data_IF_236874561278
#
_entry.id   IF_236874561278
#
_cell.length_a   1.000
_cell.length_b   1.000
_cell.length_c   1.000
_cell.angle_alpha   90.00
_cell.angle_beta   90.00
_cell.angle_gamma   90.00
#
_symmetry.space_group_name_H-M   'P 1'
#
loop_
_entity.id
_entity.type
_entity.pdbx_description
1 polymer ?
#
# COMPACT_ATOMS: atom_id res chain seq x y z
N UNK A 1 -11.68 -11.93 22.49
CA UNK A 1 -11.10 -12.75 23.37
C UNK A 1 -11.78 -13.11 23.67
N UNK A 2 -12.21 -14.97 23.90
CA UNK A 2 -12.66 -16.30 24.89
C UNK A 2 -11.85 -17.03 25.86
N UNK A 3 -12.79 -16.82 26.59
CA UNK A 3 -11.90 -17.72 27.94
C UNK A 3 -12.70 -18.30 28.61
N UNK A 4 -12.00 -19.98 28.44
CA UNK A 4 -12.94 -20.54 29.15
C UNK A 4 -12.21 -21.46 30.46
N UNK A 5 -12.96 -21.58 31.38
CA UNK A 5 -12.14 -22.37 32.71
C UNK A 5 -12.59 -23.43 33.25
N UNK A 6 -11.48 -24.34 33.54
CA UNK A 6 -11.66 -25.50 33.40
C UNK A 6 -10.78 -25.80 35.06
N UNK A 7 -11.71 -26.13 36.17
CA UNK A 7 -10.85 -26.13 37.20
C UNK A 7 -10.82 -27.16 38.09
N UNK A 8 -9.70 -27.46 38.47
CA UNK A 8 -9.49 -28.68 39.48
C UNK A 8 -9.26 -28.03 41.03
N UNK A 9 -10.35 -28.20 41.94
CA UNK A 9 -10.14 -28.05 43.39
C UNK A 9 -9.33 -28.54 44.22
N UNK A 10 -8.18 -28.54 44.94
CA UNK A 10 -7.56 -28.90 45.98
C UNK A 10 -7.44 -28.24 47.28
N UNK A 11 -7.57 -28.54 48.39
CA UNK A 11 -7.76 -27.96 49.54
C UNK A 11 -6.92 -26.31 49.66
N UNK A 12 -5.83 -25.98 49.38
CA UNK A 12 -4.69 -25.47 49.43
C UNK A 12 -4.26 -24.29 48.44
N UNK A 13 -4.54 -24.95 47.33
CA UNK A 13 -4.01 -24.35 45.78
C UNK A 13 -4.81 -24.58 44.93
N UNK A 14 -5.87 -23.40 44.87
CA UNK A 14 -6.78 -23.22 43.54
C UNK A 14 -5.98 -22.86 42.52
N UNK A 15 -5.89 -23.79 41.28
CA UNK A 15 -5.60 -23.95 40.04
C UNK A 15 -6.37 -23.66 39.06
N UNK A 16 -6.29 -22.91 38.17
CA UNK A 16 -7.71 -22.46 37.29
C UNK A 16 -6.96 -23.13 36.24
N UNK A 17 -7.18 -23.20 35.21
CA UNK A 17 -6.71 -23.58 33.57
C UNK A 17 -7.72 -22.57 33.09
N UNK A 18 -7.34 -21.54 32.19
CA UNK A 18 -8.21 -21.18 30.81
C UNK A 18 -6.95 -20.76 29.46
N UNK A 19 -8.20 -21.25 28.60
CA UNK A 19 -7.67 -21.10 27.49
C UNK A 19 -8.03 -19.36 27.06
N UNK A 20 -6.97 -18.55 26.08
CA UNK A 20 -6.79 -17.74 25.72
C UNK A 20 -7.01 -17.87 24.12
N UNK A 21 -7.81 -17.42 23.38
CA UNK A 21 -8.16 -17.14 22.00
C UNK A 21 -8.26 -15.60 21.88
N UNK A 22 -7.17 -15.11 20.79
CA UNK A 22 -7.44 -13.93 20.71
C UNK A 22 -6.78 -14.00 19.35
N UNK A 23 -7.53 -12.97 18.20
CA UNK A 23 -7.38 -12.66 16.95
C UNK A 23 -6.78 -11.63 16.75
N UNK A 24 -5.38 -11.62 15.68
CA UNK A 24 -4.65 -10.35 15.98
C UNK A 24 -4.13 -10.47 13.89
N UNK A 25 -3.62 -9.30 13.34
CA UNK A 25 -3.49 -9.12 12.20
C UNK A 25 -1.90 -10.17 11.97
N UNK A 26 -1.62 -10.01 13.05
CA UNK A 26 -0.05 -11.43 13.40
C UNK A 26 -0.68 -12.61 13.29
N UNK A 27 -1.96 -13.37 13.53
CA UNK A 27 -2.57 -14.75 13.14
C UNK A 27 -3.54 -14.36 14.66
N UNK A 28 -3.84 -15.95 14.65
CA UNK A 28 -4.54 -16.49 16.10
C UNK A 28 -3.50 -16.60 16.99
N UNK A 29 -3.69 -16.12 17.91
CA UNK A 29 -2.74 -16.54 19.25
C UNK A 29 -3.59 -17.32 20.06
N UNK A 30 -3.23 -18.61 20.29
CA UNK A 30 -4.08 -19.65 21.29
C UNK A 30 -2.90 -20.36 22.18
N UNK A 31 -3.48 -19.93 23.75
CA UNK A 31 -2.45 -20.83 24.43
C UNK A 31 -4.01 -21.00 25.81
N UNK A 32 -3.24 -22.37 26.63
CA UNK A 32 -3.94 -22.24 27.81
C UNK A 32 -2.61 -21.85 28.88
N UNK A 33 -3.21 -21.19 29.68
CA UNK A 33 -2.48 -20.88 31.19
C UNK A 33 -3.51 -20.85 32.18
N UNK A 34 -2.47 -21.74 33.10
CA UNK A 34 -2.57 -22.14 34.59
C UNK A 34 -2.74 -20.90 35.73
N UNK A 35 -3.78 -20.72 36.16
CA UNK A 35 -3.57 -19.12 37.08
C UNK A 35 -3.29 -19.91 38.79
N UNK A 36 -2.52 -19.49 39.61
CA UNK A 36 -2.48 -19.45 40.83
C UNK A 36 -3.06 -18.64 41.46
N UNK A 37 -4.57 -18.94 42.58
CA UNK A 37 -4.76 -18.09 43.30
C UNK A 37 -4.15 -18.08 44.76
N UNK A 38 -3.82 -17.11 45.35
CA UNK A 38 -3.37 -16.69 46.64
C UNK A 38 -4.00 -16.39 47.81
N UNK A 39 -4.13 -16.71 48.48
CA UNK A 39 -5.64 -16.08 49.84
C UNK A 39 -4.61 -15.23 50.49
N UNK A 40 -5.37 -14.17 50.34
CA UNK A 40 -4.23 -12.79 51.28
C UNK A 40 -6.16 -12.41 51.86
N UNK A 41 -6.30 -12.85 53.46
CA UNK A 41 -6.77 -12.69 54.37
C UNK A 41 -8.42 -13.34 54.27
N UNK A 42 -9.43 -12.41 53.71
CA UNK A 42 -10.61 -13.69 53.33
C UNK A 42 -10.83 -13.80 52.30
N UNK A 43 -9.99 -12.93 51.30
CA UNK A 43 -10.01 -13.29 49.61
C UNK A 43 -8.89 -13.48 48.61
N UNK A 44 -9.30 -14.63 47.85
CA UNK A 44 -8.60 -14.99 46.58
C UNK A 44 -8.02 -13.98 45.64
N UNK A 45 -6.79 -13.76 45.59
CA UNK A 45 -6.11 -12.81 44.25
C UNK A 45 -5.42 -13.55 43.60
N UNK A 46 -5.04 -13.53 41.94
CA UNK A 46 -4.21 -13.83 41.50
C UNK A 46 -3.19 -13.67 41.74
N UNK A 47 -1.59 -14.68 41.80
CA UNK A 47 -0.25 -14.68 41.78
C UNK A 47 -0.38 -13.75 40.46
N UNK A 48 -0.29 -12.93 40.23
CA UNK A 48 0.06 -11.97 38.96
C UNK A 48 1.40 -12.29 38.35
N UNK A 49 2.04 -12.42 36.91
CA UNK A 49 3.05 -12.27 36.75
C UNK A 49 3.35 -12.50 35.17
N UNK A 50 4.20 -11.60 34.70
CA UNK A 50 3.78 -11.31 33.04
C UNK A 50 3.68 -12.62 32.31
N UNK A 51 4.36 -13.78 32.83
CA UNK A 51 3.47 -14.96 32.05
C UNK A 51 2.38 -15.14 32.26
N UNK A 52 1.58 -14.20 32.67
CA UNK A 52 -0.03 -14.37 32.34
C UNK A 52 -0.10 -14.19 31.14
N UNK A 53 0.19 -13.13 30.70
CA UNK A 53 0.07 -12.22 29.70
C UNK A 53 0.57 -13.24 28.14
N UNK A 54 1.57 -13.92 28.37
CA UNK A 54 1.68 -14.89 27.18
C UNK A 54 2.85 -15.78 27.89
N UNK A 55 2.92 -17.03 27.68
CA UNK A 55 3.60 -18.45 28.13
C UNK A 55 4.85 -18.02 28.11
N UNK A 56 5.68 -18.01 29.35
CA UNK A 56 6.68 -17.91 28.82
C UNK A 56 6.99 -16.20 28.62
N UNK A 57 7.15 -15.14 29.30
CA UNK A 57 7.00 -13.74 29.11
C UNK A 57 7.17 -13.31 30.62
N UNK A 58 8.84 -12.67 30.02
CA UNK A 58 9.64 -12.27 31.49
C UNK A 58 9.20 -10.35 31.87
N UNK A 59 9.57 -9.94 32.49
CA UNK A 59 9.25 -8.54 32.75
C UNK A 59 9.81 -7.33 31.76
N UNK A 60 10.85 -7.80 31.37
CA UNK A 60 11.55 -6.99 30.80
C UNK A 60 11.62 -7.50 29.05
N UNK A 61 10.31 -8.45 29.25
CA UNK A 61 9.94 -8.78 27.57
C UNK A 61 8.97 -7.49 27.42
N UNK A 62 9.03 -7.93 25.69
CA UNK A 62 8.24 -7.01 25.04
C UNK A 62 7.63 -7.57 23.58
N UNK A 63 5.85 -7.65 23.61
CA UNK A 63 5.57 -8.12 22.59
C UNK A 63 5.02 -7.39 21.45
N UNK A 64 5.53 -7.87 20.54
CA UNK A 64 5.72 -7.27 19.02
C UNK A 64 5.21 -7.95 18.10
N UNK A 65 4.35 -7.21 17.14
CA UNK A 65 3.70 -7.16 15.81
C UNK A 65 3.92 -7.01 14.61
N UNK A 66 4.57 -7.84 14.23
CA UNK A 66 5.52 -7.45 12.41
C UNK A 66 4.19 -7.93 11.54
N UNK A 67 3.67 -6.94 10.31
CA UNK A 67 2.71 -7.33 9.50
C UNK A 67 3.42 -7.26 8.48
N UNK A 68 3.09 -8.36 7.79
CA UNK A 68 4.04 -8.75 6.10
C UNK A 68 2.70 -8.65 5.06
N UNK A 69 2.80 -7.27 4.07
CA UNK A 69 2.03 -7.09 2.88
C UNK A 69 1.78 -8.53 1.48
N UNK A 70 0.82 -9.18 1.60
CA UNK A 70 0.30 -10.04 0.41
C UNK A 70 0.66 -8.68 -1.03
N UNK A 71 2.03 -9.69 -1.91
CA UNK A 71 2.05 -8.75 -3.29
C UNK A 71 0.40 -9.01 -3.89
N UNK A 72 0.55 -7.77 -4.34
CA UNK A 72 -0.65 -7.50 -5.43
C UNK A 72 -0.77 -8.19 -6.46
N UNK A 73 -1.80 -9.14 -6.94
CA UNK A 73 -1.54 -9.61 -8.01
C UNK A 73 -1.08 -8.52 -9.37
N UNK A 74 -0.56 -9.42 -10.36
CA UNK A 74 -0.43 -8.20 -11.47
C UNK A 74 -1.30 -8.59 -12.92
N UNK A 75 -1.66 -7.28 -13.62
CA UNK A 75 -2.39 -7.30 -14.75
C UNK A 75 -1.52 -7.76 -16.14
N UNK A 76 -1.68 -8.38 -17.00
CA UNK A 76 -0.92 -9.01 -18.22
C UNK A 76 -2.05 -8.98 -19.42
N UNK A 77 -1.07 -8.70 -20.53
CA UNK A 77 -1.59 -8.61 -21.79
C UNK A 77 -1.83 -10.20 -22.22
N UNK A 78 -2.67 -10.67 -23.34
CA UNK A 78 -2.68 -11.80 -24.06
C UNK A 78 -1.16 -12.87 -24.14
N UNK A 79 -0.44 -11.86 -24.77
CA UNK A 79 1.29 -11.83 -24.77
C UNK A 79 1.80 -12.36 -23.41
N UNK A 80 1.71 -12.36 -22.25
CA UNK A 80 2.34 -11.93 -20.97
C UNK A 80 2.85 -10.86 -20.73
N UNK A 81 2.94 -9.60 -21.41
CA UNK A 81 3.06 -8.20 -21.24
C UNK A 81 2.58 -7.94 -19.91
N UNK A 82 3.67 -6.85 -19.05
CA UNK A 82 2.87 -6.31 -17.87
C UNK A 82 2.01 -5.14 -18.38
N UNK A 83 0.53 -5.01 -17.87
CA UNK A 83 0.25 -3.43 -18.05
C UNK A 83 -0.01 -3.17 -16.69
N UNK A 84 0.22 -3.68 -16.00
CA UNK A 84 0.12 -3.42 -14.33
C UNK A 84 1.03 -4.55 -13.47
N UNK A 85 1.82 -3.99 -12.76
CA UNK A 85 2.98 -4.90 -12.68
C UNK A 85 3.59 -4.00 -10.84
N UNK A 86 4.05 -4.72 -10.28
CA UNK A 86 4.79 -4.77 -9.26
C UNK A 86 6.16 -4.44 -9.69
N UNK A 87 6.69 -3.06 -9.13
CA UNK A 87 8.15 -2.70 -9.50
C UNK A 87 8.91 -1.94 -8.39
N UNK A 88 10.16 -1.79 -7.98
CA UNK A 88 10.86 -0.96 -7.26
C UNK A 88 11.01 0.44 -7.56
N UNK A 89 11.06 1.28 -6.81
CA UNK A 89 11.33 2.77 -7.19
C UNK A 89 12.68 3.20 -5.59
N UNK A 90 13.13 4.42 -6.01
CA UNK A 90 13.35 5.38 -5.28
C UNK A 90 12.47 5.87 -4.73
N UNK A 91 12.51 6.34 -3.23
CA UNK A 91 11.64 7.25 -2.04
C UNK A 91 12.95 8.23 -1.65
N UNK A 92 12.79 9.80 -2.66
CA UNK A 92 13.91 10.48 -1.52
C UNK A 92 13.31 10.99 -0.50
N UNK A 93 13.92 11.38 0.58
CA UNK A 93 13.71 12.05 2.11
C UNK A 93 14.82 12.86 2.23
N UNK A 94 14.31 13.97 3.18
CA UNK A 94 15.18 14.95 3.92
C UNK A 94 14.64 14.48 5.33
N UNK A 95 16.64 14.71 6.14
CA UNK A 95 16.71 14.51 7.42
C UNK A 95 17.36 16.10 7.90
N UNK A 96 16.01 16.24 8.44
CA UNK A 96 15.84 18.24 8.67
C UNK A 96 17.20 18.19 9.62
N UNK A 97 17.76 17.25 10.82
CA UNK A 97 18.60 17.96 11.33
C UNK A 97 20.25 18.18 10.93
N UNK A 98 20.17 17.13 9.42
CA UNK A 98 21.27 16.79 8.13
C UNK A 98 21.31 18.09 7.11
N UNK A 99 20.45 19.15 7.42
CA UNK A 99 20.52 19.97 6.45
C UNK A 99 21.17 21.28 6.99
N UNK A 100 22.07 21.49 6.03
CA UNK A 100 23.46 22.45 6.74
C UNK A 100 23.17 23.85 5.77
N UNK A 101 24.80 24.68 5.47
CA UNK A 101 24.20 26.17 4.78
C UNK A 101 23.32 26.00 3.69
N UNK A 102 23.56 25.01 3.17
CA UNK A 102 22.90 24.68 1.56
C UNK A 102 21.26 24.30 1.68
N UNK A 103 20.72 24.35 2.64
CA UNK A 103 19.36 23.79 3.12
C UNK A 103 18.33 24.23 2.21
N UNK A 104 18.40 25.97 1.46
CA UNK A 104 17.10 26.13 0.59
C UNK A 104 17.62 26.05 -1.23
N UNK A 105 18.88 25.38 -1.27
CA UNK A 105 19.35 24.58 -2.62
C UNK A 105 19.14 23.29 -2.93
N UNK A 106 19.07 22.54 -1.74
CA UNK A 106 18.60 21.23 -1.42
C UNK A 106 17.29 21.06 -1.66
N UNK A 107 16.87 21.89 -0.88
CA UNK A 107 14.90 22.18 -0.99
C UNK A 107 14.79 21.83 -2.81
N UNK A 108 15.28 23.15 -3.56
CA UNK A 108 15.00 23.39 -4.90
C UNK A 108 15.23 22.67 -5.73
N UNK A 109 16.77 21.74 -5.35
CA UNK A 109 16.70 20.56 -6.25
C UNK A 109 16.06 19.24 -6.04
N UNK A 110 15.63 19.04 -4.74
CA UNK A 110 14.79 17.92 -4.46
C UNK A 110 13.54 18.54 -4.84
N UNK A 111 12.93 19.28 -4.92
CA UNK A 111 11.36 19.75 -5.43
C UNK A 111 11.75 19.85 -7.21
N UNK A 112 12.66 20.28 -8.01
CA UNK A 112 13.03 20.13 -9.17
C UNK A 112 13.20 18.50 -9.87
N UNK A 113 13.76 17.49 -9.02
CA UNK A 113 13.62 15.99 -9.16
C UNK A 113 12.26 15.26 -9.34
N UNK A 114 11.63 16.27 -8.50
CA UNK A 114 10.20 15.43 -8.15
C UNK A 114 9.16 15.95 -9.12
N UNK A 115 9.69 17.00 -9.55
CA UNK A 115 8.71 17.51 -10.63
C UNK A 115 7.42 18.67 -9.63
N UNK A 116 7.81 19.00 -8.39
CA UNK A 116 6.89 20.14 -7.44
C UNK A 116 7.40 21.48 -6.67
N UNK A 117 6.54 22.36 -6.55
CA UNK A 117 6.92 23.05 -5.70
C UNK A 117 8.03 23.41 -4.41
N UNK A 118 8.77 24.26 -4.32
CA UNK A 118 9.57 24.31 -3.51
C UNK A 118 8.70 24.62 -1.50
N UNK A 119 7.63 25.13 -1.94
CA UNK A 119 6.59 25.09 -0.68
C UNK A 119 6.38 23.83 -0.58
N UNK A 120 5.76 22.85 -1.50
CA UNK A 120 5.07 21.58 -1.40
C UNK A 120 6.25 20.88 -0.63
N UNK A 121 7.79 21.07 -1.05
CA UNK A 121 8.77 20.30 -0.05
C UNK A 121 8.56 20.98 1.13
N UNK A 122 8.69 22.26 1.22
CA UNK A 122 8.66 22.32 3.07
C UNK A 122 7.44 22.87 3.58
N UNK A 123 6.16 22.17 3.16
CA UNK A 123 5.00 21.93 3.97
C UNK A 123 4.97 20.54 4.58
N UNK A 124 5.74 19.48 3.47
CA UNK A 124 6.24 18.28 4.08
C UNK A 124 7.05 17.96 5.07
N UNK A 125 7.90 19.02 5.55
CA UNK A 125 9.24 19.09 6.34
C UNK A 125 8.36 20.01 7.72
N UNK A 126 7.23 20.49 7.90
CA UNK A 126 6.69 21.18 8.82
C UNK A 126 5.76 20.64 9.91
N UNK A 127 5.22 18.97 9.01
CA UNK A 127 4.12 18.37 10.32
C UNK A 127 4.92 17.80 10.84
N UNK A 128 3.24 18.19 12.46
CA UNK A 128 3.77 17.89 13.55
C UNK A 128 4.46 16.42 14.12
N UNK A 129 4.42 15.52 13.36
CA UNK A 129 5.21 14.32 13.81
C UNK A 129 6.81 14.09 13.44
N UNK A 130 7.00 15.36 12.84
CA UNK A 130 8.88 14.96 12.64
C UNK A 130 9.79 15.49 13.57
N UNK A 131 10.36 14.64 13.50
CA UNK A 131 11.65 14.88 14.71
C UNK A 131 13.09 15.25 14.23
N UNK A 132 13.63 16.06 14.44
CA UNK A 132 15.02 16.52 13.54
C UNK A 132 15.67 15.30 12.98
N UNK A 133 15.65 14.12 13.19
CA UNK A 133 16.55 13.10 13.06
C UNK A 133 15.57 12.63 12.12
N UNK A 134 14.66 12.25 12.00
CA UNK A 134 13.43 11.44 11.15
C UNK A 134 14.02 11.71 9.75
N UNK A 135 13.95 10.58 8.79
CA UNK A 135 13.72 10.49 7.38
C UNK A 135 12.17 11.04 7.17
N UNK A 136 12.21 12.37 6.65
CA UNK A 136 10.81 12.75 6.01
C UNK A 136 11.08 12.56 4.57
N UNK A 137 9.74 11.53 4.12
CA UNK A 137 9.40 10.87 2.67
C UNK A 137 9.10 12.30 1.96
N UNK A 138 9.75 12.61 0.83
CA UNK A 138 9.06 13.84 0.02
C UNK A 138 8.40 13.56 -0.70
N UNK A 139 9.22 12.30 -1.97
CA UNK A 139 8.46 11.37 -3.17
C UNK A 139 9.51 10.71 -3.71
N UNK A 140 8.68 10.32 -4.59
CA UNK A 140 9.41 8.94 -5.40
C UNK A 140 9.98 9.42 -7.04
N UNK A 141 11.31 9.24 -6.70
CA UNK A 141 11.84 9.17 -7.59
C UNK A 141 11.49 8.97 -9.64
N UNK A 142 11.91 9.87 -10.37
CA UNK A 142 10.95 9.52 -11.75
C UNK A 142 12.12 7.87 -12.15
N UNK A 143 11.75 6.65 -13.12
CA UNK A 143 12.65 5.88 -13.36
C UNK A 143 13.90 6.54 -14.77
N UNK A 144 15.03 5.99 -14.34
CA UNK A 144 16.17 7.07 -14.81
C UNK A 144 16.51 7.57 -14.29
N UNK A 145 16.25 8.07 -12.87
CA UNK A 145 16.93 9.34 -12.11
C UNK A 145 18.17 8.71 -11.76
N UNK A 146 19.48 10.06 -11.75
CA UNK A 146 20.93 8.67 -11.42
C UNK A 146 20.71 9.39 -10.24
N UNK A 147 21.43 8.53 -9.26
CA UNK A 147 21.48 8.47 -7.83
C UNK A 147 23.08 9.81 -7.56
N UNK A 148 23.27 10.16 -8.66
CA UNK A 148 24.69 11.33 -8.19
C UNK A 148 23.78 12.36 -8.60
N UNK A 149 22.80 12.70 -8.91
CA UNK A 149 21.46 13.95 -9.18
C UNK A 149 21.17 14.23 -7.82
N UNK A 150 21.58 13.63 -6.92
CA UNK A 150 21.05 13.67 -4.81
C UNK A 150 22.04 13.31 -4.13
N UNK A 151 22.77 12.47 -4.12
CA UNK A 151 23.35 12.00 -3.35
C UNK A 151 24.52 12.70 -2.48
N UNK A 152 24.93 13.36 -3.06
CA UNK A 152 25.78 14.63 -2.61
C UNK A 152 24.78 15.77 -2.16
N UNK A 153 23.75 15.90 -2.24
CA UNK A 153 22.76 17.05 -1.30
C UNK A 153 23.23 16.77 0.17
N UNK A 154 23.37 17.35 1.18
CA UNK A 154 23.07 17.57 2.27
C UNK A 154 22.08 17.05 3.07
N UNK A 155 21.67 16.36 3.69
CA UNK A 155 20.56 15.55 4.40
C UNK A 155 19.37 14.98 3.74
N UNK A 156 19.98 14.99 2.18
CA UNK A 156 19.04 13.77 1.27
C UNK A 156 19.12 12.62 1.67
N UNK A 157 18.41 11.68 1.60
CA UNK A 157 18.62 10.41 1.39
C UNK A 157 17.71 9.59 0.60
N UNK A 158 17.81 8.15 0.50
CA UNK A 158 16.97 7.56 -0.10
C UNK A 158 17.00 6.33 0.09
N UNK A 159 15.70 5.72 0.12
CA UNK A 159 15.43 4.30 -0.01
C UNK A 159 14.40 3.38 -0.48
N UNK A 160 15.12 1.87 -1.10
CA UNK A 160 14.30 1.52 -1.96
C UNK A 160 13.00 1.13 -1.55
N UNK A 161 11.75 1.43 -1.88
CA UNK A 161 10.20 0.85 -2.10
C UNK A 161 9.98 0.37 -3.08
N UNK A 162 8.74 -0.66 -2.87
CA UNK A 162 7.88 -1.11 -3.38
C UNK A 162 6.80 -0.17 -4.41
N UNK A 163 6.21 -0.20 -5.47
CA UNK A 163 5.67 0.67 -6.01
C UNK A 163 5.02 -0.15 -7.63
N UNK A 164 3.86 0.12 -7.82
CA UNK A 164 2.60 -0.58 -8.62
C UNK A 164 3.42 0.50 -10.11
N UNK A 165 3.33 -0.19 -10.49
CA UNK A 165 3.99 0.34 -12.45
C UNK A 165 2.73 0.02 -13.26
N UNK A 166 2.61 0.68 -14.35
CA UNK A 166 1.91 0.99 -15.50
C UNK A 166 2.95 1.24 -16.94
N UNK A 167 3.39 -0.27 -17.56
CA UNK A 167 4.45 -0.17 -17.97
C UNK A 167 4.10 0.66 -19.70
N UNK A 168 2.29 0.79 -19.89
CA UNK A 168 2.07 1.45 -21.02
C UNK A 168 1.66 2.83 -20.62
N UNK A 169 1.84 3.00 -19.84
CA UNK A 169 2.13 4.57 -19.44
C UNK A 169 -0.02 5.20 -19.87
N UNK A 170 0.17 6.18 -20.62
CA UNK A 170 -1.24 7.17 -20.78
C UNK A 170 -1.71 5.84 -21.90
N UNK A 171 -1.62 4.86 -22.59
CA UNK A 171 -2.12 4.42 -23.50
C UNK A 171 -2.82 2.88 -23.22
N UNK A 172 -2.33 2.57 -21.88
CA UNK A 172 -3.66 1.77 -21.19
C UNK A 172 -4.39 2.63 -19.60
N UNK A 173 -4.27 3.73 -19.47
CA UNK A 173 -4.59 4.66 -18.23
C UNK A 173 -5.83 4.20 -17.65
N UNK A 174 -6.83 4.52 -18.74
CA UNK A 174 -8.27 4.22 -18.43
C UNK A 174 -8.79 2.63 -18.41
N UNK A 175 -7.84 2.00 -19.11
CA UNK A 175 -8.26 0.34 -18.97
C UNK A 175 -8.04 0.07 -18.02
N UNK A 176 -6.39 0.34 -17.41
CA UNK A 176 -5.94 -0.79 -15.90
C UNK A 176 -6.70 -0.13 -15.22
N UNK A 177 -6.34 1.55 -14.94
CA UNK A 177 -7.04 2.65 -13.91
C UNK A 177 -5.33 2.95 -13.16
N UNK A 178 -5.33 2.89 -11.76
CA UNK A 178 -4.79 3.57 -10.36
C UNK A 178 -4.41 2.53 -9.34
N UNK A 179 -4.14 2.29 -8.48
CA UNK A 179 -4.27 2.22 -7.15
C UNK A 179 -3.79 3.91 -6.51
N UNK A 180 -4.27 3.92 -5.44
CA UNK A 180 -3.96 5.28 -4.67
C UNK A 180 -4.18 4.48 -2.77
N UNK A 181 -3.85 5.00 -2.13
CA UNK A 181 -4.11 5.21 -0.27
C UNK A 181 -5.85 4.83 -0.25
N UNK A 182 -6.17 4.24 0.79
CA UNK A 182 -7.51 4.58 1.04
C UNK A 182 -8.10 5.90 1.44
N UNK A 183 -8.59 6.14 1.33
CA UNK A 183 -8.97 7.89 1.73
C UNK A 183 -9.86 7.72 3.01
N UNK A 184 -10.69 8.38 3.84
CA UNK A 184 -11.61 8.65 5.12
C UNK A 184 -12.61 8.23 4.75
N UNK A 185 -13.10 8.74 3.61
CA UNK A 185 -14.75 8.09 3.12
C UNK A 185 -14.69 6.68 2.86
N UNK A 186 -13.57 6.40 2.03
CA UNK A 186 -13.56 4.99 1.67
C UNK A 186 -13.13 3.84 2.68
N UNK A 187 -12.87 4.63 3.77
CA UNK A 187 -12.30 3.47 4.78
C UNK A 187 -13.58 3.54 5.69
N UNK A 188 -14.44 4.60 5.68
CA UNK A 188 -15.85 3.74 6.62
C UNK A 188 -16.55 2.89 6.08
N UNK A 189 -16.58 2.43 4.31
CA UNK A 189 -17.12 0.94 3.86
C UNK A 189 -16.01 -0.22 3.87
N UNK A 190 -14.70 0.72 4.01
CA UNK A 190 -13.38 -1.06 3.38
C UNK A 190 -12.95 -1.26 4.77
N UNK A 191 -12.92 -0.95 5.82
CA UNK A 191 -12.42 -1.36 7.04
C UNK A 191 -13.61 -2.54 7.50
N UNK A 192 -14.49 -2.93 7.20
CA UNK A 192 -15.52 -3.98 7.42
C UNK A 192 -14.67 -5.22 6.50
N UNK A 193 -14.01 -4.91 5.47
CA UNK A 193 -13.06 -5.77 4.30
C UNK A 193 -11.63 -5.66 5.11
N UNK A 194 -11.28 -5.49 5.95
CA UNK A 194 -10.35 -5.49 6.81
C UNK A 194 -8.87 -4.61 5.97
N UNK A 195 -9.49 -3.12 5.52
CA UNK A 195 -8.61 -2.34 5.03
C UNK A 195 -8.13 -1.32 6.23
N UNK A 196 -7.28 -0.94 5.99
CA UNK A 196 -6.89 0.46 7.16
C UNK A 196 -6.25 1.83 6.68
N UNK A 197 -5.97 2.80 6.83
CA UNK A 197 -5.84 3.88 6.11
C UNK A 197 -4.61 4.55 5.04
N UNK A 198 -3.66 3.46 5.15
CA UNK A 198 -2.62 3.37 4.68
C UNK A 198 -2.52 2.59 3.29
N UNK A 199 -3.61 1.03 2.94
CA UNK A 199 -3.78 0.40 1.98
C UNK A 199 -3.96 0.99 1.30
N UNK A 200 -3.65 0.30 0.32
CA UNK A 200 -3.80 0.68 -1.12
C UNK A 200 -4.95 -0.11 -1.57
N UNK A 201 -5.75 0.79 -2.46
CA UNK A 201 -6.80 -0.01 -3.43
C UNK A 201 -6.64 0.95 -4.81
N UNK A 202 -7.53 -0.12 -5.62
CA UNK A 202 -8.01 0.47 -7.41
C UNK A 202 -8.63 1.35 -6.85
N UNK A 203 -8.35 2.40 -7.36
CA UNK A 203 -9.20 3.59 -7.96
C UNK A 203 -9.78 3.97 -8.99
N UNK A 204 -9.30 3.35 -9.88
CA UNK A 204 -10.37 3.41 -10.99
C UNK A 204 -9.46 2.27 -12.17
N UNK A 205 -10.96 2.20 -13.20
CA UNK A 205 -10.37 1.02 -14.25
C UNK A 205 -10.30 -0.29 -13.67
N UNK A 206 -9.51 -1.28 -14.18
CA UNK A 206 -9.54 -2.79 -14.00
C UNK A 206 -9.04 -2.65 -12.69
N UNK A 207 -7.65 -1.64 -12.01
CA UNK A 207 -7.28 -2.05 -10.65
C UNK A 207 -8.47 -1.88 -10.07
N UNK A 208 -9.82 -1.28 -9.57
CA UNK A 208 -10.69 -1.08 -9.04
C UNK A 208 -11.51 -2.55 -9.54
N UNK A 209 -12.05 -2.61 -10.62
CA UNK A 209 -13.05 -4.25 -10.50
C UNK A 209 -12.63 -5.06 -10.24
N UNK A 210 -11.26 -5.11 -10.48
CA UNK A 210 -10.70 -6.19 -9.71
C UNK A 210 -9.72 -6.57 -8.58
N UNK A 211 -10.41 -5.77 -7.95
CA UNK A 211 -9.97 -5.59 -6.06
C UNK A 211 -9.59 -6.64 -5.75
N UNK A 212 -10.90 -7.37 -5.62
CA UNK A 212 -11.19 -8.67 -4.98
C UNK A 212 -9.87 -9.92 -5.31
N UNK A 213 -9.28 -9.91 -6.48
CA UNK A 213 -8.72 -10.56 -6.93
C UNK A 213 -6.84 -10.38 -6.90
N UNK A 214 -6.80 -9.03 -7.27
CA UNK A 214 -5.72 -8.35 -7.70
C UNK A 214 -5.00 -8.21 -5.95
N UNK A 215 -5.94 -7.97 -4.56
CA UNK A 215 -5.59 -7.56 -3.48
C UNK A 215 -4.76 -8.84 -2.94
N UNK A 216 -3.58 -8.60 -2.58
CA UNK A 216 -3.26 -9.99 -1.78
C UNK A 216 -3.92 -9.83 -0.33
N UNK A 217 -4.02 -10.38 0.40
CA UNK A 217 -4.33 -10.92 2.11
C UNK A 217 -3.13 -10.48 2.58
N UNK A 218 -3.24 -9.75 4.10
CA UNK A 218 -2.21 -9.42 4.58
C UNK A 218 -1.85 -10.60 6.36
N UNK A 219 -0.78 -11.38 5.89
CA UNK A 219 0.01 -12.05 6.79
C UNK A 219 0.77 -10.91 8.07
N UNK A 220 1.65 -11.96 9.10
CA UNK A 220 2.35 -11.19 10.06
C UNK A 220 2.68 -12.41 10.82
N UNK A 221 2.84 -11.83 12.04
CA UNK A 221 3.88 -12.71 12.97
C UNK A 221 3.74 -11.79 14.48
N UNK A 222 3.05 -12.14 15.78
CA UNK A 222 3.02 -11.98 17.12
C UNK A 222 4.47 -12.79 17.67
N UNK A 223 5.22 -12.11 18.32
CA UNK A 223 6.53 -12.38 18.92
C UNK A 223 6.92 -11.65 20.05
N UNK A 224 7.91 -12.05 20.65
CA UNK A 224 8.47 -12.06 22.05
C UNK A 224 9.78 -11.72 21.95
N UNK A 225 10.59 -10.23 22.25
CA UNK A 225 11.76 -9.54 22.54
C UNK A 225 11.92 -9.40 23.62
N UNK A 226 13.32 -10.07 24.34
CA UNK A 226 14.19 -9.27 25.68
C UNK A 226 14.31 -8.15 25.18
N UNK A 227 14.88 -7.64 26.33
CA UNK A 227 15.69 -5.92 26.69
C UNK A 227 16.44 -5.27 25.71
N UNK A 228 17.28 -6.16 24.99
CA UNK A 228 17.84 -6.16 23.73
C UNK A 228 17.20 -6.52 22.72
N UNK A 229 16.06 -6.51 21.92
CA UNK A 229 15.45 -6.81 21.19
C UNK A 229 15.98 -7.84 20.19
N UNK A 230 15.97 -9.19 20.71
CA UNK A 230 16.30 -10.44 20.63
C UNK A 230 14.97 -11.33 20.69
N UNK A 231 14.60 -11.77 19.38
CA UNK A 231 13.52 -12.35 19.27
C UNK A 231 13.60 -13.82 20.37
N UNK A 232 12.75 -14.00 21.11
CA UNK A 232 12.87 -15.05 22.41
C UNK A 232 11.79 -16.31 21.65
N UNK A 233 10.41 -16.05 21.43
CA UNK A 233 9.62 -16.85 20.58
C UNK A 233 8.31 -16.11 20.37
N UNK A 234 8.16 -16.58 19.00
CA UNK A 234 6.98 -16.62 18.06
C UNK A 234 5.94 -17.05 19.02
N UNK A 235 5.03 -16.19 18.97
CA UNK A 235 3.40 -16.51 19.40
C UNK A 235 2.48 -16.97 18.61
N UNK A 236 2.35 -16.41 17.62
CA UNK A 236 1.54 -16.38 16.27
C UNK A 236 1.91 -16.29 15.16
N UNK A 237 1.70 -16.72 14.28
CA UNK A 237 1.89 -16.62 12.42
C UNK A 237 0.71 -16.75 11.75
N UNK A 238 0.71 -15.87 10.87
CA UNK A 238 -0.48 -15.74 10.05
C UNK A 238 0.26 -15.67 8.35
N UNK A 239 0.58 -16.64 7.28
CA UNK A 239 1.25 -15.94 6.33
C UNK A 239 0.45 -15.18 5.60
N UNK A 240 1.24 -14.55 4.67
CA UNK A 240 0.58 -13.60 3.92
C UNK A 240 0.08 -14.23 2.50
N UNK A 241 -0.74 -13.96 1.84
CA UNK A 241 -1.24 -13.95 0.28
C UNK A 241 -0.90 -13.19 -0.41
N UNK A 242 -0.63 -13.44 -1.62
CA UNK A 242 0.03 -13.09 -2.72
C UNK A 242 -1.65 -13.29 -3.54
N UNK A 243 -2.15 -12.15 -4.52
CA UNK A 243 -2.94 -11.23 -4.88
C UNK A 243 -2.80 -12.41 -6.30
N UNK A 244 -4.07 -12.67 -6.92
CA UNK A 244 -4.39 -13.24 -8.31
C UNK A 244 -3.90 -12.14 -9.08
N UNK A 245 -2.92 -13.10 -10.04
CA UNK A 245 -2.82 -12.36 -11.74
C UNK A 245 -3.94 -12.29 -12.49
N UNK A 246 -4.18 -11.71 -13.65
CA UNK A 246 -5.40 -11.05 -14.33
C UNK A 246 -4.62 -11.25 -16.01
N UNK A 247 -4.83 -11.88 -16.80
CA UNK A 247 -4.45 -12.18 -18.10
C UNK A 247 -6.07 -11.28 -18.53
N UNK A 248 -5.28 -10.48 -19.82
CA UNK A 248 -6.74 -9.75 -20.19
C UNK A 248 -6.38 -10.21 -21.85
N UNK A 249 -7.63 -10.34 -22.67
CA UNK A 249 -6.98 -10.32 -24.27
C UNK A 249 -7.27 -9.34 -25.10
N UNK A 250 -6.81 -8.30 -24.05
CA UNK A 250 -5.63 -6.90 -24.79
C UNK A 250 -4.42 -7.38 -25.11
N UNK A 251 -3.77 -7.09 -26.69
CA UNK A 251 -2.69 -6.73 -27.15
C UNK A 251 -1.87 -5.70 -27.27
N UNK A 252 -1.22 -5.21 -26.20
CA UNK A 252 -0.53 -4.67 -25.43
C UNK A 252 0.13 -3.86 -26.79
N UNK A 253 0.32 -4.28 -27.93
CA UNK A 253 1.33 -3.51 -29.17
C UNK A 253 0.69 -2.79 -30.00
N UNK A 254 -0.96 -3.30 -29.95
CA UNK A 254 -2.52 -3.17 -30.82
C UNK A 254 -2.86 -1.47 -30.27
N UNK A 255 -2.80 -1.72 -28.89
CA UNK A 255 -3.15 -0.59 -27.57
C UNK A 255 -2.33 0.19 -27.49
N UNK A 256 -1.13 0.34 -27.80
CA UNK A 256 0.00 1.59 -27.64
C UNK A 256 -0.16 1.67 -29.45
N UNK A 257 -0.82 1.50 -29.83
CA UNK A 257 0.02 1.75 -31.56
C UNK A 257 -1.36 2.80 -31.63
N UNK A 258 -2.77 2.08 -31.76
CA UNK A 258 -3.94 2.66 -31.63
C UNK A 258 -3.97 4.23 -30.53
N UNK A 259 -3.38 4.09 -29.53
CA UNK A 259 -2.94 5.37 -28.32
C UNK A 259 -2.52 6.10 -29.59
N UNK A 260 -1.47 5.89 -29.77
CA UNK A 260 -0.22 7.00 -30.32
C UNK A 260 -1.17 7.46 -31.68
N UNK A 261 -1.32 6.83 -32.45
CA UNK A 261 -2.44 7.58 -33.83
C UNK A 261 -3.73 8.46 -33.23
N UNK A 262 -4.18 8.27 -32.40
CA UNK A 262 -5.10 9.13 -31.56
C UNK A 262 -4.84 10.22 -30.39
N UNK A 263 -3.38 10.05 -29.99
CA UNK A 263 -2.85 10.97 -29.53
C UNK A 263 -2.91 12.55 -29.34
N UNK A 264 -3.08 13.03 -30.26
CA UNK A 264 -3.69 14.16 -30.04
C UNK A 264 -5.22 14.97 -30.40
N UNK A 265 -5.94 13.66 -30.58
CA UNK A 265 -7.59 13.91 -30.60
C UNK A 265 -8.17 13.03 -29.54
N UNK A 266 -9.26 13.97 -29.10
CA UNK A 266 -10.18 12.98 -28.13
C UNK A 266 -11.14 12.22 -28.45
N UNK A 267 -11.07 10.97 -28.27
CA UNK A 267 -12.07 9.96 -28.75
C UNK A 267 -11.52 8.70 -28.08
N UNK A 268 -12.51 7.84 -27.90
CA UNK A 268 -12.06 6.35 -27.74
C UNK A 268 -12.63 5.13 -28.99
N UNK A 269 -11.32 4.54 -28.70
CA UNK A 269 -11.48 3.32 -30.01
C UNK A 269 -11.55 1.69 -29.09
N UNK A 270 -12.14 0.83 -29.60
CA UNK A 270 -12.01 -0.11 -29.78
C UNK A 270 -11.95 -1.61 -30.70
N UNK A 271 -11.10 -2.34 -30.52
CA UNK A 271 -10.63 -3.55 -31.27
C UNK A 271 -10.99 -4.39 -31.04
N UNK A 272 -12.15 -5.40 -31.45
CA UNK A 272 -13.19 -6.76 -31.21
C UNK A 272 -12.40 -7.90 -31.86
N UNK A 273 -12.16 -8.89 -31.95
CA UNK A 273 -12.22 -9.97 -32.67
C UNK A 273 -13.70 -10.34 -33.21
N UNK A 274 -13.89 -10.42 -34.30
CA UNK A 274 -15.36 -10.25 -34.86
C UNK A 274 -16.12 -11.99 -34.47
N UNK A 275 -14.80 -12.76 -34.84
CA UNK A 275 -15.19 -14.08 -34.63
C UNK A 275 -15.75 -14.78 -33.05
N UNK A 276 -14.78 -14.46 -32.21
CA UNK A 276 -14.17 -14.45 -30.69
C UNK A 276 -14.95 -13.43 -29.74
N UNK A 277 -15.15 -12.19 -29.80
CA UNK A 277 -15.97 -11.27 -29.71
C UNK A 277 -14.62 -10.69 -28.19
N UNK A 278 -13.99 -11.34 -28.71
CA UNK A 278 -12.54 -10.85 -27.48
C UNK A 278 -12.07 -9.76 -27.88
N UNK A 279 -12.24 -8.77 -26.89
CA UNK A 279 -11.36 -7.22 -26.84
C UNK A 279 -9.72 -7.82 -27.24
N UNK A 280 -9.30 -7.02 -28.25
CA UNK A 280 -8.11 -6.84 -28.16
C UNK A 280 -7.40 -5.43 -28.11
N UNK A 281 -8.32 -4.29 -28.06
CA UNK A 281 -8.12 -2.90 -27.62
C UNK A 281 -9.19 -2.50 -27.20
N UNK A 282 -8.64 -1.67 -26.16
CA UNK A 282 -9.96 -0.79 -25.81
C UNK A 282 -9.05 0.87 -25.24
N UNK A 283 -9.43 1.79 -25.99
CA UNK A 283 -8.46 3.12 -25.94
C UNK A 283 -9.31 4.38 -25.85
N UNK A 284 -8.80 5.25 -24.63
CA UNK A 284 -9.14 6.59 -24.51
C UNK A 284 -8.70 7.34 -24.66
N UNK A 285 -8.60 8.70 -25.34
CA UNK A 285 -7.46 9.56 -25.35
C UNK A 285 -8.36 10.84 -25.53
N UNK A 286 -7.55 11.73 -24.86
CA UNK A 286 -6.13 12.23 -24.03
C UNK A 286 -6.14 11.36 -22.86
N UNK A 287 -4.92 10.76 -22.00
CA UNK A 287 -5.21 9.87 -21.16
C UNK A 287 -4.19 10.92 -19.85
N UNK A 288 -4.47 10.31 -19.11
CA UNK A 288 -3.48 10.98 -17.89
C UNK A 288 -1.99 9.81 -17.99
N UNK A 289 -1.14 9.90 -17.28
CA UNK A 289 -0.41 8.68 -16.42
C UNK A 289 0.00 8.20 -15.67
N UNK A 290 -0.17 7.08 -15.40
CA UNK A 290 -1.15 6.23 -13.88
C UNK A 290 0.39 6.42 -13.46
N UNK A 291 1.48 6.17 -14.14
CA UNK A 291 2.51 6.20 -13.04
C UNK A 291 2.74 7.54 -11.81
N UNK A 292 2.71 8.80 -12.42
CA UNK A 292 3.12 9.95 -12.09
C UNK A 292 1.92 9.88 -10.73
N UNK A 293 0.54 9.32 -11.18
CA UNK A 293 -0.70 9.59 -9.86
C UNK A 293 0.19 8.35 -8.88
N UNK A 294 0.84 7.17 -9.28
CA UNK A 294 1.68 6.57 -8.10
C UNK A 294 2.55 6.97 -7.24
N UNK A 295 3.51 8.00 -8.02
CA UNK A 295 4.69 8.34 -7.54
C UNK A 295 3.68 9.72 -6.69
N UNK A 296 2.79 9.88 -7.06
CA UNK A 296 2.26 11.44 -6.28
C UNK A 296 2.73 12.79 -7.14
N UNK A 297 1.63 12.92 -8.03
CA UNK A 297 1.35 13.72 -8.80
C UNK A 297 1.09 15.28 -7.88
N UNK A 298 2.19 16.47 -8.64
CA UNK A 298 2.23 17.82 -7.93
C UNK A 298 0.90 18.39 -7.68
N UNK A 299 0.96 19.22 -7.35
CA UNK A 299 -0.42 20.61 -7.61
C UNK A 299 -0.77 20.82 -8.39
N UNK A 300 0.52 21.02 -9.22
CA UNK A 300 0.48 21.85 -10.55
C UNK A 300 0.18 20.89 -11.74
N UNK A 301 0.57 19.66 -11.23
CA UNK A 301 -0.12 18.25 -12.84
C UNK A 301 -1.93 18.09 -12.57
N UNK A 302 -1.96 17.99 -11.19
CA UNK A 302 -3.55 17.91 -11.05
C UNK A 302 -4.25 18.92 -11.80
N UNK A 303 -3.68 20.39 -11.68
CA UNK A 303 -4.81 21.06 -12.29
C UNK A 303 -4.16 21.51 -13.61
N UNK A 304 -3.11 20.97 -14.12
CA UNK A 304 -3.15 20.81 -15.11
C UNK A 304 -3.77 19.58 -16.17
N UNK A 305 -4.36 18.56 -15.51
CA UNK A 305 -5.01 17.92 -15.96
C UNK A 305 -6.56 18.29 -15.77
N UNK A 306 -6.65 18.81 -15.03
CA UNK A 306 -8.14 19.47 -14.00
C UNK A 306 -8.47 20.73 -15.39
N UNK A 307 -7.48 21.32 -15.73
CA UNK A 307 -7.96 22.38 -16.60
C UNK A 307 -8.05 22.12 -18.53
N UNK A 308 -7.01 20.99 -18.62
CA UNK A 308 -7.27 20.65 -19.87
C UNK A 308 -8.44 20.23 -20.16
N UNK A 309 -8.60 21.17 -21.76
CA UNK A 309 -10.28 21.34 -22.27
C UNK A 309 -10.49 20.10 -22.92
N UNK A 310 -9.54 18.95 -23.14
CA UNK A 310 -9.30 17.87 -24.03
C UNK A 310 -9.58 16.61 -22.46
N UNK A 311 -10.17 16.96 -21.48
CA UNK A 311 -10.29 16.27 -20.15
C UNK A 311 -9.54 14.80 -20.00
N UNK A 312 -7.84 14.94 -19.99
CA UNK A 312 -7.68 13.90 -20.01
C UNK A 312 -8.00 12.35 -18.71
N UNK A 313 -8.65 13.01 -17.90
CA UNK A 313 -8.67 12.01 -16.84
C UNK A 313 -10.52 11.47 -17.01
N UNK A 314 -11.05 11.90 -18.42
CA UNK A 314 -12.08 11.13 -18.41
C UNK A 314 -11.92 9.77 -19.29
N UNK A 315 -12.80 8.75 -18.71
CA UNK A 315 -12.99 7.42 -19.64
C UNK A 315 -14.10 7.45 -20.52
N UNK A 316 -13.58 7.58 -21.56
CA UNK A 316 -14.42 7.71 -23.27
C UNK A 316 -15.18 6.69 -23.16
N UNK A 317 -14.68 5.25 -22.80
CA UNK A 317 -15.03 4.06 -23.65
C UNK A 317 -16.38 3.76 -22.92
N UNK A 318 -16.08 4.56 -21.61
CA UNK A 318 -17.36 3.88 -20.40
C UNK A 318 -18.36 5.18 -20.60
N UNK A 319 -18.69 5.98 -21.08
CA UNK A 319 -19.65 7.17 -20.89
C UNK A 319 -19.73 6.77 -22.59
N UNK A 320 -21.72 7.15 -21.97
CA UNK A 320 -22.40 6.97 -23.32
C UNK A 320 -22.57 8.40 -23.77
N UNK A 321 -22.51 8.00 -24.95
CA UNK A 321 -22.62 9.82 -26.22
C UNK A 321 -23.70 9.58 -27.12
N UNK A 322 -24.56 10.55 -27.18
CA UNK A 322 -25.38 10.80 -28.45
C UNK A 322 -24.53 10.00 -30.14
N UNK A 323 -25.22 8.92 -30.41
CA UNK A 323 -24.97 8.58 -31.73
C UNK A 323 -24.77 9.26 -32.85
N UNK A 324 -23.72 9.87 -33.45
CA UNK A 324 -23.92 10.57 -34.60
C UNK A 324 -24.37 9.63 -35.90
N UNK A 325 -24.51 10.66 -36.95
CA UNK A 325 -24.79 9.72 -38.37
C UNK A 325 -23.54 9.31 -38.62
N UNK A 326 -23.27 7.99 -39.10
CA UNK A 326 -21.94 7.47 -39.38
C UNK A 326 -21.77 7.47 -40.82
N UNK A 327 -23.30 8.05 -41.81
CA UNK A 327 -23.35 7.88 -42.86
C UNK A 327 -23.86 9.26 -43.63
#
# INVERSE_FOLDING_TARGET
LKVKTKGENTKDKERFLFEVKMDTDGGTVSFIHEVKLVKEKESWKIDWTPDFIFPGMKKDYKVRMQIEQGKRGEIYDRNGKGLATNGKASEVGIIPEKLGETAAQTKEIVAQLLDMSTEEVEQKLTAKWIKPDSFVPIGILKEGTRQNDYIELEGVSSRPINIRTYPLGEAAAHLTGYIGKVNAEELKSLQKKGYQADDLVGKTGLEKVLENTLRGEKGGRVFMEDENGKEIKNVAKKEAKEGGNVTLTIDAAIQEKIFNEMKNEAGSSAAVNPKTGETIALVSSPAYNPNIIVRGASKAQREAWNNDSKLPMMNRFTKAFVPGSVF
#
